data_IF_598865315483
#
_entry.id   IF_598865315483
#
_cell.length_a   1.000
_cell.length_b   1.000
_cell.length_c   1.000
_cell.angle_alpha   90.00
_cell.angle_beta   90.00
_cell.angle_gamma   90.00
#
_symmetry.space_group_name_H-M   'P 1'
#
loop_
_entity.id
_entity.type
_entity.pdbx_description
1 polymer ?
#
# COMPACT_ATOMS: atom_id res chain seq x y z
N UNK A 1 32.50 27.34 6.56
CA UNK A 1 31.98 28.59 6.19
C UNK A 1 32.12 28.64 4.61
N UNK A 2 30.65 28.99 3.95
CA UNK A 2 29.10 29.34 4.70
C UNK A 2 28.45 28.60 4.00
N UNK A 3 27.43 27.96 4.33
CA UNK A 3 25.90 27.67 3.93
C UNK A 3 25.65 29.00 2.97
N UNK A 4 25.42 28.84 1.47
CA UNK A 4 24.33 29.63 1.27
C UNK A 4 22.92 28.74 1.14
N UNK A 5 21.80 29.37 1.57
CA UNK A 5 20.56 29.39 1.32
C UNK A 5 19.97 29.68 0.25
N UNK A 6 18.92 29.46 -0.83
CA UNK A 6 18.33 29.83 -1.57
C UNK A 6 17.02 30.21 -0.90
N UNK A 7 17.11 31.90 -0.49
CA UNK A 7 15.64 32.62 -0.09
C UNK A 7 14.77 32.57 -1.90
N UNK A 8 13.65 33.31 -0.90
CA UNK A 8 12.59 34.12 -2.30
C UNK A 8 12.09 33.29 -3.00
N UNK A 9 10.69 32.84 -3.49
CA UNK A 9 9.67 33.69 -3.23
C UNK A 9 8.30 33.77 -3.59
N UNK A 10 7.30 32.77 -2.35
CA UNK A 10 6.10 32.63 -2.87
C UNK A 10 5.41 33.67 -3.17
N UNK A 11 4.93 33.54 -4.64
CA UNK A 11 4.20 34.74 -5.19
C UNK A 11 3.03 34.19 -4.25
N UNK A 12 2.39 35.63 -3.64
CA UNK A 12 1.11 35.49 -3.28
C UNK A 12 -0.01 35.57 -4.26
N UNK A 13 -1.02 34.45 -3.94
CA UNK A 13 -1.94 34.47 -4.84
C UNK A 13 -3.22 35.39 -3.64
N UNK A 14 -3.80 36.33 -3.93
CA UNK A 14 -4.67 37.06 -3.97
C UNK A 14 -5.57 36.08 -3.26
N UNK A 15 -5.56 35.71 -1.43
CA UNK A 15 -6.93 35.29 -1.04
C UNK A 15 -8.21 36.90 -0.47
N UNK A 16 -9.31 36.30 -0.82
CA UNK A 16 -10.14 37.36 -0.82
C UNK A 16 -10.50 37.22 0.51
N UNK A 17 -9.98 38.41 1.38
CA UNK A 17 -11.07 38.55 2.83
C UNK A 17 -12.20 38.88 2.75
N UNK A 18 -13.29 38.62 3.20
CA UNK A 18 -14.08 38.93 3.52
C UNK A 18 -14.49 39.15 5.15
N UNK A 19 -14.54 40.67 5.65
CA UNK A 19 -14.98 41.26 6.65
C UNK A 19 -16.02 41.61 7.45
N UNK A 20 -16.41 40.87 8.23
CA UNK A 20 -17.83 40.97 8.93
C UNK A 20 -18.28 42.15 9.14
N UNK A 21 -19.06 43.50 8.73
CA UNK A 21 -18.94 44.52 9.28
C UNK A 21 -20.32 44.45 10.86
N UNK A 22 -19.48 44.75 11.84
CA UNK A 22 -20.58 44.91 13.05
C UNK A 22 -21.05 45.77 13.10
N UNK A 23 -22.53 46.36 12.83
CA UNK A 23 -23.68 46.61 13.08
C UNK A 23 -24.20 47.18 14.36
N UNK A 24 -23.39 47.95 15.14
CA UNK A 24 -23.44 48.73 16.53
C UNK A 24 -24.66 48.97 16.30
N UNK A 25 -25.80 48.58 16.49
CA UNK A 25 -27.31 48.32 16.93
C UNK A 25 -27.15 48.60 18.48
N UNK A 26 -26.36 49.70 18.98
CA UNK A 26 -26.62 49.84 20.57
C UNK A 26 -28.07 49.26 20.84
N UNK A 27 -28.46 48.01 21.68
CA UNK A 27 -29.01 47.91 23.01
C UNK A 27 -29.10 47.44 23.65
N UNK A 28 -28.79 48.31 24.74
CA UNK A 28 -28.22 47.99 26.15
C UNK A 28 -29.66 47.17 26.60
N UNK A 29 -29.37 45.88 26.64
CA UNK A 29 -30.22 45.20 27.17
C UNK A 29 -29.95 44.97 28.21
N UNK A 30 -31.27 46.07 29.21
CA UNK A 30 -31.05 46.33 30.60
C UNK A 30 -31.62 44.98 31.50
N UNK A 31 -31.40 43.81 31.45
CA UNK A 31 -32.04 42.53 32.03
C UNK A 31 -32.08 42.80 34.00
N UNK A 32 -31.76 43.78 34.18
CA UNK A 32 -31.85 43.64 35.61
C UNK A 32 -33.48 44.96 35.55
N UNK A 33 -33.83 45.33 34.91
CA UNK A 33 -34.88 46.31 34.80
C UNK A 33 -36.56 45.13 33.98
N UNK A 34 -36.35 44.18 33.40
CA UNK A 34 -37.04 43.25 33.42
C UNK A 34 -37.41 42.13 34.05
N UNK A 35 -36.55 41.94 35.38
CA UNK A 35 -37.06 40.57 36.20
C UNK A 35 -37.92 41.37 37.32
N UNK A 36 -37.73 42.80 37.64
CA UNK A 36 -38.62 43.13 38.83
C UNK A 36 -40.20 43.23 38.35
N UNK A 37 -40.23 43.25 37.05
CA UNK A 37 -41.79 42.93 36.68
C UNK A 37 -42.50 41.56 36.43
N UNK A 38 -41.95 40.33 36.71
CA UNK A 38 -41.88 38.71 37.01
C UNK A 38 -42.70 38.77 38.26
N UNK A 39 -43.71 38.37 38.14
CA UNK A 39 -44.69 37.73 39.66
C UNK A 39 -43.63 36.65 40.20
N UNK A 40 -43.86 37.05 41.07
CA UNK A 40 -42.73 35.51 41.93
C UNK A 40 -43.32 34.44 41.56
N UNK A 41 -43.89 34.35 40.92
CA UNK A 41 -44.94 32.34 40.98
C UNK A 41 -44.38 32.17 39.44
N UNK A 42 -44.03 32.77 38.69
CA UNK A 42 -43.81 32.79 37.51
C UNK A 42 -41.66 32.57 37.42
N UNK A 43 -41.14 33.30 38.48
CA UNK A 43 -39.38 33.37 38.81
C UNK A 43 -39.41 32.08 39.03
N UNK A 44 -40.31 31.04 39.66
CA UNK A 44 -39.98 29.83 40.69
C UNK A 44 -39.99 28.83 39.81
N UNK A 45 -41.06 28.75 39.01
CA UNK A 45 -41.42 27.66 37.81
C UNK A 45 -40.34 27.65 36.57
N UNK A 46 -40.08 29.24 36.04
CA UNK A 46 -39.49 29.54 34.87
C UNK A 46 -37.96 29.10 35.18
N UNK A 47 -37.33 29.43 36.82
CA UNK A 47 -36.19 29.13 37.20
C UNK A 47 -35.66 27.59 37.71
N UNK A 48 -36.69 26.78 37.68
CA UNK A 48 -36.62 25.37 37.47
C UNK A 48 -36.73 24.71 36.04
N UNK A 49 -37.23 25.30 35.14
CA UNK A 49 -37.52 24.58 33.92
C UNK A 49 -35.69 25.34 33.44
N UNK A 50 -35.12 26.25 33.49
CA UNK A 50 -33.96 26.83 33.24
C UNK A 50 -33.05 25.64 33.51
N UNK A 51 -32.83 26.05 34.60
CA UNK A 51 -31.82 24.97 35.41
C UNK A 51 -32.13 23.44 35.30
N UNK A 52 -33.26 23.00 35.03
CA UNK A 52 -33.39 21.58 34.34
C UNK A 52 -32.87 21.76 33.11
N UNK A 53 -32.79 22.70 32.03
CA UNK A 53 -32.30 22.55 30.63
C UNK A 53 -31.00 22.75 30.68
N UNK A 54 -30.86 23.35 31.48
CA UNK A 54 -28.82 23.74 31.77
C UNK A 54 -28.45 22.08 32.60
N UNK A 55 -29.07 21.59 33.05
CA UNK A 55 -28.89 20.02 34.03
C UNK A 55 -28.87 18.87 32.90
N UNK A 56 -29.72 19.31 31.82
CA UNK A 56 -30.07 18.16 30.77
C UNK A 56 -28.73 18.08 29.83
N UNK A 57 -28.16 19.54 29.73
CA UNK A 57 -27.62 19.66 29.11
C UNK A 57 -26.01 19.46 29.58
N UNK A 58 -25.69 19.33 30.79
CA UNK A 58 -24.49 19.16 31.29
C UNK A 58 -24.33 17.64 31.22
N UNK A 59 -25.11 16.89 31.61
CA UNK A 59 -25.56 15.25 31.30
C UNK A 59 -25.57 15.07 30.30
N UNK A 60 -26.09 15.59 28.78
CA UNK A 60 -25.59 15.56 27.40
C UNK A 60 -23.90 15.24 27.26
N UNK A 61 -22.84 16.54 27.99
CA UNK A 61 -22.07 17.02 27.76
C UNK A 61 -20.91 15.19 28.40
N UNK A 62 -21.04 15.59 29.78
CA UNK A 62 -21.10 14.38 30.51
C UNK A 62 -21.36 13.03 30.13
N UNK A 63 -22.19 12.70 29.07
CA UNK A 63 -22.45 11.16 28.44
C UNK A 63 -21.46 10.79 27.63
N UNK A 64 -21.22 12.64 26.52
CA UNK A 64 -20.09 11.92 25.56
C UNK A 64 -18.78 11.97 26.11
N UNK A 65 -18.83 12.90 27.42
CA UNK A 65 -17.36 12.92 27.62
C UNK A 65 -16.77 11.50 28.73
N UNK A 66 -17.63 10.81 29.03
CA UNK A 66 -17.43 9.52 29.61
C UNK A 66 -18.10 8.04 29.06
N UNK A 67 -18.74 8.44 27.98
CA UNK A 67 -19.07 7.24 26.83
C UNK A 67 -17.70 7.36 25.86
N UNK A 68 -17.68 5.99 25.31
CA UNK A 68 -16.86 5.69 23.93
C UNK A 68 -17.20 7.13 23.16
N UNK A 69 -15.74 7.85 22.83
CA UNK A 69 -16.22 8.63 21.87
C UNK A 69 -16.93 8.21 20.65
N UNK A 70 -17.90 8.47 20.29
CA UNK A 70 -18.75 8.55 18.81
C UNK A 70 -17.91 9.07 17.85
N UNK A 71 -16.91 9.93 18.54
CA UNK A 71 -15.77 9.91 17.09
C UNK A 71 -15.35 8.72 16.23
N UNK A 72 -15.71 8.51 15.05
CA UNK A 72 -15.54 7.39 14.58
C UNK A 72 -13.80 7.16 14.21
N UNK A 73 -13.42 6.07 14.82
CA UNK A 73 -12.21 5.30 14.49
C UNK A 73 -12.31 5.22 12.95
N UNK A 74 -11.99 6.62 12.73
CA UNK A 74 -11.79 7.04 11.18
C UNK A 74 -11.05 5.89 10.90
N UNK A 75 -11.36 5.50 9.39
CA UNK A 75 -10.10 5.15 8.44
C UNK A 75 -8.82 5.13 8.38
N UNK A 76 -8.20 4.83 9.95
CA UNK A 76 -6.64 4.89 9.84
C UNK A 76 -6.41 3.97 8.75
N UNK A 77 -5.97 4.59 7.47
CA UNK A 77 -5.09 4.24 6.27
C UNK A 77 -4.05 3.32 6.95
N UNK A 78 -4.06 1.14 6.51
CA UNK A 78 -3.57 0.52 7.38
C UNK A 78 -2.36 0.55 7.16
N UNK A 79 -1.78 1.19 6.20
CA UNK A 79 -0.18 1.34 5.79
C UNK A 79 0.80 2.67 6.76
N UNK A 80 -0.37 3.21 6.89
CA UNK A 80 0.28 4.07 8.40
C UNK A 80 0.46 3.80 9.49
N UNK A 81 0.21 2.56 9.96
CA UNK A 81 -0.13 1.93 11.46
C UNK A 81 1.61 1.35 11.83
N UNK A 82 1.79 2.23 12.85
CA UNK A 82 3.30 2.03 12.94
C UNK A 82 3.55 0.57 13.43
N UNK A 83 4.66 0.21 12.87
CA UNK A 83 4.77 -1.82 12.84
C UNK A 83 4.53 -2.34 14.14
N UNK A 84 4.89 -1.60 15.46
CA UNK A 84 4.71 -2.29 16.68
C UNK A 84 3.25 -2.14 17.27
N UNK A 85 2.64 -1.37 16.63
CA UNK A 85 1.32 -1.36 16.76
C UNK A 85 0.15 -2.53 15.77
N UNK A 86 1.11 -2.64 14.87
CA UNK A 86 0.37 -3.74 13.90
C UNK A 86 -0.67 -5.02 14.01
N UNK A 87 0.07 -5.39 14.98
CA UNK A 87 -0.52 -6.54 16.06
C UNK A 87 -1.84 -6.33 16.62
N UNK A 88 -2.51 -5.37 16.61
CA UNK A 88 -3.72 -4.38 17.15
C UNK A 88 -4.13 -4.90 16.01
N UNK A 89 -4.19 -4.52 14.55
CA UNK A 89 -4.97 -4.48 13.77
C UNK A 89 -5.70 -5.93 13.40
N UNK A 90 -7.20 -5.57 12.88
CA UNK A 90 -7.57 -6.80 12.88
C UNK A 90 -7.51 -7.16 11.22
N UNK A 91 -6.42 -8.04 11.23
CA UNK A 91 -5.71 -8.72 10.04
C UNK A 91 -6.41 -10.02 9.83
N UNK A 92 -6.76 -10.00 8.69
CA UNK A 92 -7.04 -11.67 8.28
C UNK A 92 -5.79 -12.85 8.03
N UNK A 93 -5.65 -13.42 9.34
CA UNK A 93 -4.69 -14.18 9.46
C UNK A 93 -5.21 -15.95 9.28
N UNK A 94 -6.15 -15.85 8.39
CA UNK A 94 -6.35 -17.55 7.72
C UNK A 94 -6.21 -17.95 6.68
N UNK A 95 -5.19 -17.31 6.06
CA UNK A 95 -4.40 -17.91 4.99
C UNK A 95 -3.40 -18.39 5.55
N UNK A 96 -2.83 -19.19 4.54
CA UNK A 96 -1.41 -20.26 4.13
C UNK A 96 -0.30 -19.34 4.26
N UNK A 97 -0.27 -17.82 3.86
CA UNK A 97 0.36 -16.96 3.48
C UNK A 97 -0.03 -15.46 4.28
N UNK A 98 1.22 -14.78 4.12
CA UNK A 98 0.32 -13.01 4.84
C UNK A 98 -0.61 -12.64 3.65
N UNK A 99 -1.02 -11.74 4.35
CA UNK A 99 -2.32 -11.31 3.21
C UNK A 99 -2.36 -9.68 3.50
N UNK A 100 -2.43 -9.18 2.22
CA UNK A 100 -2.16 -7.64 2.67
C UNK A 100 -4.28 -7.59 2.94
N UNK A 101 -4.19 -6.14 4.20
CA UNK A 101 -5.40 -5.84 4.79
C UNK A 101 -6.76 -5.85 3.73
N UNK A 102 -6.83 -5.21 2.93
CA UNK A 102 -7.40 -4.90 1.47
C UNK A 102 -7.44 -5.70 0.12
N UNK A 103 -8.39 -6.04 -0.14
CA UNK A 103 -8.28 -6.45 -1.60
C UNK A 103 -7.65 -5.16 -2.60
N UNK A 104 -6.87 -5.67 -3.38
CA UNK A 104 -6.68 -5.09 -4.92
C UNK A 104 -7.57 -4.51 -6.31
N UNK A 105 -7.18 -3.71 -6.60
CA UNK A 105 -8.20 -3.14 -7.39
C UNK A 105 -8.41 -4.31 -8.83
N UNK A 106 -7.44 -4.71 -9.20
CA UNK A 106 -7.18 -5.34 -10.43
C UNK A 106 -7.31 -6.92 -10.80
N UNK A 107 -7.83 -7.11 -11.73
CA UNK A 107 -7.22 -8.62 -11.78
C UNK A 107 -6.36 -9.03 -12.51
N UNK A 108 -5.80 -10.27 -13.12
CA UNK A 108 -4.22 -10.39 -13.90
C UNK A 108 -4.15 -11.43 -14.77
N UNK A 109 -3.66 -11.45 -15.46
CA UNK A 109 -3.79 -12.50 -16.60
C UNK A 109 -2.02 -12.80 -16.60
N UNK A 110 -2.02 -14.33 -17.19
CA UNK A 110 -1.02 -15.21 -17.46
C UNK A 110 -0.59 -16.25 -17.29
N UNK A 111 0.98 -17.06 -17.17
CA UNK A 111 1.72 -15.86 -17.57
C UNK A 111 1.68 -15.97 -19.22
N UNK A 112 2.55 -14.79 -19.70
CA UNK A 112 3.18 -14.90 -20.86
C UNK A 112 4.47 -15.21 -20.47
N UNK A 113 5.00 -15.96 -21.42
CA UNK A 113 6.46 -16.49 -21.88
C UNK A 113 7.01 -15.69 -22.76
N UNK A 114 8.38 -15.32 -22.12
CA UNK A 114 9.61 -14.16 -23.00
C UNK A 114 10.90 -14.80 -22.96
N UNK A 115 11.68 -14.75 -23.49
CA UNK A 115 13.18 -15.19 -23.54
C UNK A 115 13.88 -13.51 -24.25
N UNK A 116 14.65 -13.58 -23.42
CA UNK A 116 16.17 -12.73 -23.49
C UNK A 116 17.25 -13.05 -23.95
N UNK A 117 17.81 -12.66 -24.78
CA UNK A 117 19.03 -13.47 -25.44
C UNK A 117 19.88 -12.53 -24.81
N UNK A 118 21.05 -13.14 -24.45
CA UNK A 118 22.10 -12.44 -23.64
C UNK A 118 23.45 -12.52 -24.04
N UNK A 119 24.26 -11.47 -24.13
CA UNK A 119 25.78 -11.45 -24.77
C UNK A 119 26.24 -11.75 -23.83
N UNK A 120 27.18 -12.92 -23.69
CA UNK A 120 28.21 -13.44 -22.76
C UNK A 120 29.95 -12.92 -23.44
N UNK A 121 30.78 -12.41 -22.15
CA UNK A 121 31.75 -12.45 -22.72
C UNK A 121 32.99 -14.14 -23.21
N UNK A 122 33.48 -14.12 -23.90
CA UNK A 122 34.23 -15.03 -24.21
C UNK A 122 34.84 -16.41 -23.09
N UNK A 123 35.05 -15.67 -21.81
CA UNK A 123 35.64 -16.53 -20.85
C UNK A 123 34.16 -17.19 -20.20
N UNK A 124 32.77 -16.65 -20.04
CA UNK A 124 31.82 -17.79 -19.63
C UNK A 124 30.66 -17.98 -21.09
N UNK A 125 31.60 -18.48 -22.37
CA UNK A 125 30.90 -18.97 -23.33
C UNK A 125 30.87 -20.51 -23.34
N UNK A 126 29.90 -20.87 -22.96
CA UNK A 126 29.85 -22.46 -22.99
C UNK A 126 29.61 -23.03 -24.45
N UNK A 127 30.63 -24.23 -24.03
CA UNK A 127 31.05 -25.24 -25.27
C UNK A 127 30.39 -26.34 -25.21
N UNK A 128 29.14 -26.55 -24.27
CA UNK A 128 28.61 -27.91 -24.30
C UNK A 128 27.34 -27.30 -24.89
N UNK A 129 26.41 -25.96 -25.04
CA UNK A 129 25.37 -25.48 -25.22
C UNK A 129 25.49 -24.76 -26.78
N UNK A 130 25.49 -25.12 -28.11
CA UNK A 130 26.12 -24.89 -29.33
C UNK A 130 25.00 -23.48 -29.62
N UNK A 131 23.71 -23.01 -28.52
CA UNK A 131 22.83 -22.21 -28.99
C UNK A 131 22.83 -20.85 -28.27
N UNK A 132 22.18 -19.44 -28.78
CA UNK A 132 22.36 -18.56 -28.11
C UNK A 132 22.09 -18.71 -26.39
N UNK A 133 22.30 -18.09 -25.60
CA UNK A 133 22.19 -17.81 -24.69
C UNK A 133 20.51 -17.55 -24.40
N UNK A 134 19.36 -17.53 -23.39
CA UNK A 134 18.53 -16.88 -23.38
C UNK A 134 17.83 -17.56 -21.96
N UNK A 135 17.64 -16.30 -21.33
CA UNK A 135 16.91 -15.86 -20.12
C UNK A 135 15.58 -16.29 -20.35
N UNK A 136 14.96 -17.41 -19.78
CA UNK A 136 13.28 -17.64 -19.71
C UNK A 136 12.88 -16.56 -18.87
N UNK A 137 11.56 -15.98 -18.90
CA UNK A 137 11.15 -15.20 -18.22
C UNK A 137 8.84 -15.96 -18.25
N UNK A 138 8.53 -16.13 -17.28
CA UNK A 138 7.15 -16.05 -16.75
C UNK A 138 6.53 -14.78 -16.29
N UNK A 139 5.80 -14.18 -16.97
CA UNK A 139 5.19 -12.98 -17.08
C UNK A 139 3.91 -13.05 -16.41
N UNK A 140 3.33 -12.21 -15.50
CA UNK A 140 1.83 -12.22 -14.74
C UNK A 140 1.40 -10.86 -15.08
N UNK A 141 0.78 -10.24 -15.35
CA UNK A 141 0.35 -8.82 -15.61
C UNK A 141 -1.02 -8.60 -14.68
N UNK A 142 -1.06 -7.18 -14.12
CA UNK A 142 -2.64 -6.73 -13.88
C UNK A 142 -3.13 -6.28 -15.04
N UNK A 143 -4.60 -6.33 -15.05
CA UNK A 143 -4.99 -6.20 -15.99
C UNK A 143 -5.27 -4.38 -16.33
N UNK A 144 -4.19 -3.58 -16.59
CA UNK A 144 -4.46 -2.11 -16.60
C UNK A 144 -4.69 -1.32 -18.13
N UNK A 145 -5.12 -0.45 -18.26
CA UNK A 145 -5.00 -0.13 -19.34
C UNK A 145 -3.82 0.12 -20.32
N UNK A 146 -3.88 -0.49 -21.50
CA UNK A 146 -2.78 -0.36 -22.30
C UNK A 146 -1.74 1.22 -22.45
N UNK A 147 -0.48 0.75 -22.68
CA UNK A 147 0.53 1.44 -22.22
C UNK A 147 1.11 2.28 -21.29
N UNK A 148 0.18 1.81 -20.08
CA UNK A 148 0.20 1.95 -18.35
C UNK A 148 1.90 1.40 -18.28
N UNK A 149 2.94 2.11 -17.53
CA UNK A 149 4.09 1.38 -17.01
C UNK A 149 3.56 0.31 -16.02
N UNK A 150 3.96 -0.42 -15.35
CA UNK A 150 3.97 -1.71 -14.38
C UNK A 150 5.16 -1.76 -13.83
N UNK A 151 5.32 -1.80 -12.59
CA UNK A 151 6.52 -2.00 -11.82
C UNK A 151 6.56 -3.70 -11.29
N UNK A 152 7.51 -4.34 -11.74
CA UNK A 152 7.89 -5.50 -11.81
C UNK A 152 8.25 -6.20 -10.24
N UNK A 153 8.08 -7.26 -10.09
CA UNK A 153 8.03 -7.72 -9.12
C UNK A 153 8.96 -9.23 -9.14
N UNK A 154 10.29 -9.34 -9.83
CA UNK A 154 11.17 -10.76 -10.10
C UNK A 154 11.37 -11.73 -9.11
N UNK A 155 11.47 -12.52 -9.19
CA UNK A 155 11.54 -13.74 -8.88
C UNK A 155 12.53 -14.82 -9.37
N UNK A 156 13.93 -15.00 -8.62
CA UNK A 156 15.07 -15.48 -9.59
C UNK A 156 15.32 -16.75 -8.84
N UNK A 157 15.33 -18.08 -9.60
CA UNK A 157 15.36 -19.49 -9.01
C UNK A 157 15.93 -20.34 -10.00
N UNK A 158 17.26 -20.80 -9.38
CA UNK A 158 18.17 -22.06 -9.92
C UNK A 158 17.14 -23.42 -10.27
N UNK A 159 16.00 -23.54 -9.76
CA UNK A 159 15.37 -24.82 -9.14
C UNK A 159 13.75 -24.75 -9.99
N UNK A 160 13.83 -23.82 -11.19
CA UNK A 160 12.25 -24.15 -12.27
C UNK A 160 13.16 -25.53 -13.03
N UNK A 161 11.76 -26.05 -12.94
CA UNK A 161 11.92 -27.59 -13.73
C UNK A 161 13.85 -28.26 -13.35
N UNK A 162 14.00 -28.54 -11.68
CA UNK A 162 15.18 -28.69 -11.76
C UNK A 162 14.71 -30.39 -11.14
N UNK A 163 15.73 -31.13 -11.39
CA UNK A 163 15.53 -32.60 -10.19
C UNK A 163 15.63 -33.70 -10.90
N UNK A 164 14.85 -34.16 -11.70
CA UNK A 164 14.35 -35.09 -12.69
C UNK A 164 14.94 -35.65 -13.56
N UNK A 165 16.50 -35.25 -13.42
CA UNK A 165 17.78 -36.19 -14.32
C UNK A 165 18.40 -36.99 -13.79
N UNK A 166 17.66 -37.62 -12.61
CA UNK A 166 18.29 -39.24 -12.02
C UNK A 166 19.29 -38.40 -10.42
N UNK A 167 18.70 -37.10 -9.78
CA UNK A 167 19.07 -36.34 -8.71
C UNK A 167 17.25 -37.10 -8.13
N UNK A 168 17.34 -37.02 -6.91
CA UNK A 168 16.29 -37.83 -6.55
C UNK A 168 14.93 -37.06 -6.37
N UNK A 169 14.19 -37.53 -6.86
CA UNK A 169 12.66 -36.92 -7.14
C UNK A 169 12.11 -36.77 -8.22
N UNK A 170 11.13 -36.23 -8.47
CA UNK A 170 10.67 -35.51 -9.92
C UNK A 170 10.69 -34.42 -10.33
N UNK A 171 10.91 -33.83 -11.31
CA UNK A 171 11.25 -32.07 -11.77
C UNK A 171 10.42 -31.25 -10.25
N UNK A 172 11.07 -30.36 -10.06
CA UNK A 172 10.14 -29.05 -10.02
C UNK A 172 9.72 -28.21 -10.54
N UNK A 173 8.56 -27.76 -9.90
CA UNK A 173 7.63 -27.48 -10.98
C UNK A 173 7.90 -25.64 -11.89
N UNK A 174 7.99 -25.92 -13.28
CA UNK A 174 7.86 -24.83 -14.43
C UNK A 174 8.22 -23.64 -13.61
N UNK A 175 8.82 -22.55 -14.53
CA UNK A 175 8.60 -20.91 -14.15
C UNK A 175 7.37 -20.25 -14.30
N UNK A 176 6.49 -21.03 -15.13
CA UNK A 176 5.16 -20.96 -15.79
C UNK A 176 4.25 -21.25 -14.86
N UNK A 177 4.58 -22.43 -13.62
CA UNK A 177 3.88 -22.32 -12.37
C UNK A 177 4.14 -21.17 -11.47
N UNK A 178 3.28 -20.24 -10.43
CA UNK A 178 4.02 -19.53 -9.54
C UNK A 178 5.18 -20.48 -8.80
N UNK A 179 5.40 -20.18 -7.93
CA UNK A 179 6.86 -20.25 -6.98
C UNK A 179 5.59 -21.04 -5.49
N UNK A 180 5.63 -22.00 -4.93
CA UNK A 180 4.96 -22.09 -3.43
C UNK A 180 5.87 -21.21 -2.89
N UNK A 181 6.91 -20.71 -3.01
CA UNK A 181 7.26 -19.71 -1.89
C UNK A 181 6.98 -17.97 -1.98
N UNK A 182 7.85 -17.10 -2.67
CA UNK A 182 7.49 -15.75 -2.98
C UNK A 182 6.79 -15.40 -3.90
N UNK A 183 6.45 -16.40 -4.92
CA UNK A 183 6.16 -16.32 -6.70
C UNK A 183 4.63 -16.26 -6.07
N UNK A 184 3.88 -17.29 -5.89
CA UNK A 184 2.45 -17.23 -5.04
C UNK A 184 2.10 -15.87 -4.26
N UNK A 185 3.19 -16.03 -3.75
CA UNK A 185 2.71 -15.14 -2.78
C UNK A 185 2.47 -13.81 -3.24
N UNK A 186 3.53 -13.19 -4.07
CA UNK A 186 3.65 -11.84 -5.41
C UNK A 186 2.19 -11.87 -6.13
N UNK A 187 2.28 -13.08 -6.62
CA UNK A 187 1.21 -13.27 -7.47
C UNK A 187 -0.66 -13.09 -6.65
N UNK A 188 -0.78 -13.13 -5.27
CA UNK A 188 -1.62 -13.10 -4.71
C UNK A 188 -2.06 -11.96 -4.06
N UNK A 189 -0.65 -11.00 -3.55
CA UNK A 189 -1.15 -10.55 -2.67
C UNK A 189 -0.62 -8.68 -3.85
N UNK A 190 0.28 -8.72 -4.33
CA UNK A 190 1.08 -8.03 -5.01
C UNK A 190 0.40 -7.35 -6.54
N UNK A 191 0.15 -8.47 -7.22
CA UNK A 191 -0.47 -8.52 -9.01
C UNK A 191 -1.73 -7.38 -8.94
N UNK A 192 -2.74 -8.03 -7.78
CA UNK A 192 -3.92 -7.42 -7.76
C UNK A 192 -4.13 -5.75 -7.40
N UNK A 193 -2.56 -5.43 -6.75
CA UNK A 193 -2.01 -3.93 -6.03
C UNK A 193 -1.47 -3.42 -7.65
N UNK A 194 -1.45 -3.81 -8.65
CA UNK A 194 -0.82 -3.29 -9.75
C UNK A 194 0.68 -3.30 -10.09
N UNK A 195 1.21 -4.73 -9.47
CA UNK A 195 2.52 -4.88 -9.81
C UNK A 195 2.81 -6.23 -10.62
N UNK A 196 3.25 -6.25 -11.82
CA UNK A 196 3.85 -7.87 -12.64
C UNK A 196 4.70 -8.90 -11.80
N UNK A 197 3.68 -9.86 -11.47
CA UNK A 197 4.92 -10.88 -10.98
C UNK A 197 5.92 -11.73 -12.38
N UNK A 198 7.21 -11.45 -12.16
CA UNK A 198 8.15 -12.32 -13.33
C UNK A 198 8.74 -12.96 -12.73
N UNK A 199 8.76 -14.34 -13.10
CA UNK A 199 9.28 -15.85 -12.38
C UNK A 199 10.59 -15.95 -13.50
N UNK A 200 11.90 -15.84 -12.78
CA UNK A 200 13.02 -15.95 -14.16
C UNK A 200 13.91 -17.31 -13.85
N UNK A 201 13.99 -18.29 -15.06
CA UNK A 201 14.78 -19.21 -14.46
C UNK A 201 16.18 -18.74 -14.73
N UNK A 202 17.11 -19.38 -13.80
CA UNK A 202 18.23 -19.12 -14.22
C UNK A 202 19.11 -19.57 -15.24
N UNK A 203 19.65 -20.10 -16.03
CA UNK A 203 20.92 -20.62 -17.31
C UNK A 203 20.31 -22.22 -16.79
N UNK A 204 20.48 -22.42 -17.78
CA UNK A 204 20.68 -24.45 -17.45
C UNK A 204 19.69 -24.88 -16.73
N UNK A 205 18.66 -23.90 -16.16
CA UNK A 205 17.35 -24.64 -15.71
C UNK A 205 15.43 -23.73 -16.32
N UNK A 206 15.21 -24.35 -16.03
CA UNK A 206 13.35 -24.48 -16.75
C UNK A 206 13.74 -24.52 -18.02
N UNK A 207 13.52 -23.67 -19.19
CA UNK A 207 13.62 -23.35 -20.62
C UNK A 207 14.64 -22.21 -21.17
N UNK A 208 15.70 -21.85 -20.11
CA UNK A 208 16.55 -20.74 -19.80
C UNK A 208 17.58 -21.98 -20.68
N UNK A 209 18.32 -21.60 -21.89
CA UNK A 209 20.30 -22.13 -22.52
C UNK A 209 20.98 -21.77 -21.48
N UNK A 210 21.95 -22.30 -22.15
CA UNK A 210 23.27 -22.04 -21.96
C UNK A 210 23.81 -23.24 -20.45
N UNK A 211 24.97 -23.79 -20.05
CA UNK A 211 25.21 -24.12 -18.80
C UNK A 211 24.82 -23.36 -17.51
N UNK A 212 24.41 -23.95 -16.51
CA UNK A 212 23.96 -23.36 -15.30
C UNK A 212 25.75 -23.06 -14.44
N UNK A 213 25.93 -21.74 -13.89
CA UNK A 213 26.94 -21.28 -13.81
C UNK A 213 26.63 -20.57 -12.21
N UNK A 214 26.10 -21.36 -11.09
CA UNK A 214 26.09 -20.86 -9.85
C UNK A 214 26.50 -20.16 -9.13
N UNK A 215 26.24 -19.28 -9.06
CA UNK A 215 26.57 -17.49 -8.26
C UNK A 215 27.80 -17.36 -9.22
N UNK A 216 28.16 -17.96 -10.01
CA UNK A 216 29.36 -17.46 -10.88
C UNK A 216 28.51 -15.95 -11.85
N UNK A 217 29.92 -15.63 -12.65
CA UNK A 217 29.88 -14.52 -13.45
C UNK A 217 28.67 -14.76 -15.35
N UNK A 218 29.02 -15.67 -15.57
CA UNK A 218 27.55 -15.72 -16.79
C UNK A 218 26.48 -15.65 -16.55
N UNK A 219 25.93 -16.50 -14.90
CA UNK A 219 24.84 -16.67 -14.45
C UNK A 219 24.45 -14.62 -13.78
N UNK A 220 25.29 -14.37 -13.22
CA UNK A 220 24.87 -13.22 -12.92
C UNK A 220 24.78 -12.06 -13.65
N UNK A 221 25.33 -12.39 -15.24
CA UNK A 221 25.32 -11.66 -16.68
C UNK A 221 24.08 -11.86 -17.35
N UNK A 222 23.38 -12.92 -16.38
CA UNK A 222 21.86 -13.37 -17.02
C UNK A 222 21.14 -12.61 -16.53
N UNK A 223 21.18 -13.11 -15.29
CA UNK A 223 19.97 -12.26 -14.46
C UNK A 223 20.01 -10.95 -14.27
N UNK A 224 21.23 -10.16 -14.43
CA UNK A 224 21.29 -8.75 -14.91
C UNK A 224 20.77 -8.56 -16.58
N UNK A 225 20.80 -9.38 -17.34
CA UNK A 225 19.99 -8.91 -18.91
C UNK A 225 18.27 -9.26 -18.64
N UNK A 226 17.75 -10.28 -17.67
CA UNK A 226 16.29 -10.67 -17.35
C UNK A 226 15.78 -9.45 -16.76
N UNK A 227 16.45 -8.45 -15.89
CA UNK A 227 16.08 -7.67 -15.65
C UNK A 227 16.57 -6.05 -15.60
#
# INVERSE_FOLDING_TARGET
>A
MGEEGCGHDHSSEDVLEATIIEDSVGSSFDFSRRLEKLDSRYLLGGGVAVVALVLMLILSILWTAAGPSIAGEGDEDWWNTPVDQRYKMDLNMTGLRSQLPEAGPYTWSGPTEHFVEVDLPLSEQDVGYPGPALMHIALWMPDVEPGTKVPVIATIHPYYDFGGEGVAGDDSNPNTIPDAGVGAWVLDQFVPHGYALAQVSTFGTGKSTHCQDVKGLGEQIGIQAAV
#
